data_IF_522636562079
#
_entry.id   IF_522636562079
#
_cell.length_a   1.000
_cell.length_b   1.000
_cell.length_c   1.000
_cell.angle_alpha   90.00
_cell.angle_beta   90.00
_cell.angle_gamma   90.00
#
_symmetry.space_group_name_H-M   'P 1'
#
loop_
_entity.id
_entity.type
_entity.pdbx_description
1 polymer ?
#
# COMPACT_ATOMS: atom_id res chain seq x y z
N UNK A 1 13.70 -41.98 74.78
CA UNK A 1 14.16 -41.09 73.54
C UNK A 1 13.86 -41.68 72.04
N UNK A 2 12.22 -41.74 72.43
CA UNK A 2 12.26 -42.35 70.90
C UNK A 2 11.14 -41.49 70.34
N UNK A 3 10.60 -40.22 70.85
CA UNK A 3 9.61 -39.31 70.69
C UNK A 3 10.33 -37.90 69.32
N UNK A 4 11.34 -38.38 68.54
CA UNK A 4 11.76 -37.26 67.83
C UNK A 4 11.56 -37.68 66.30
N UNK A 5 11.77 -38.86 66.35
CA UNK A 5 10.88 -39.69 64.43
C UNK A 5 9.58 -39.62 63.94
N UNK A 6 8.89 -39.92 65.22
CA UNK A 6 7.70 -39.32 64.71
C UNK A 6 6.93 -38.35 64.00
N UNK A 7 7.19 -37.06 65.03
CA UNK A 7 7.10 -36.22 64.47
C UNK A 7 7.48 -35.44 62.65
N UNK A 8 9.02 -35.72 63.10
CA UNK A 8 9.84 -35.19 61.35
C UNK A 8 8.58 -36.00 60.48
N UNK A 9 9.02 -37.31 60.74
CA UNK A 9 7.71 -38.10 59.30
C UNK A 9 6.44 -37.09 58.85
N UNK A 10 5.72 -37.09 59.93
CA UNK A 10 4.61 -36.09 59.96
C UNK A 10 4.82 -34.80 59.56
N UNK A 11 5.63 -33.97 59.74
CA UNK A 11 5.93 -32.59 58.95
C UNK A 11 6.68 -33.19 57.51
N UNK A 12 7.31 -33.53 57.16
CA UNK A 12 7.59 -33.98 55.75
C UNK A 12 7.02 -33.92 54.73
N UNK A 13 5.51 -34.80 55.27
CA UNK A 13 4.71 -35.32 54.20
C UNK A 13 3.53 -33.75 54.10
N UNK A 14 3.77 -33.47 55.33
CA UNK A 14 2.93 -31.63 55.57
C UNK A 14 3.33 -31.10 54.22
N UNK A 15 4.82 -30.96 54.59
CA UNK A 15 5.61 -30.10 53.74
C UNK A 15 5.40 -30.44 51.87
N UNK A 16 5.44 -31.90 51.79
CA UNK A 16 5.39 -32.21 50.37
C UNK A 16 3.84 -32.20 49.84
N UNK A 17 3.33 -32.17 50.44
CA UNK A 17 1.49 -31.90 50.07
C UNK A 17 1.79 -30.60 49.83
N UNK A 18 1.84 -29.43 50.57
CA UNK A 18 1.84 -27.82 50.17
C UNK A 18 2.60 -27.99 49.16
N UNK A 19 3.83 -28.37 48.69
CA UNK A 19 4.53 -28.02 48.02
C UNK A 19 3.87 -28.37 46.61
N UNK A 20 2.85 -29.67 46.59
CA UNK A 20 2.15 -30.36 45.27
C UNK A 20 1.25 -29.76 45.08
N UNK A 21 0.38 -29.38 46.07
CA UNK A 21 -0.57 -28.15 46.14
C UNK A 21 -0.31 -26.65 45.45
N UNK A 22 1.01 -26.45 45.68
CA UNK A 22 1.76 -24.79 45.16
C UNK A 22 1.90 -25.12 43.69
N UNK A 23 2.45 -26.19 43.31
CA UNK A 23 3.09 -26.66 41.73
C UNK A 23 1.57 -27.08 41.13
N UNK A 24 0.59 -27.17 41.80
CA UNK A 24 -0.45 -27.57 41.00
C UNK A 24 -1.20 -26.45 40.55
N UNK A 25 -1.21 -25.18 41.36
CA UNK A 25 -1.21 -23.69 41.35
C UNK A 25 -0.83 -23.63 40.64
N UNK A 26 0.73 -23.36 40.09
CA UNK A 26 1.66 -22.52 39.29
C UNK A 26 1.49 -23.36 37.72
N UNK A 27 1.35 -24.41 37.77
CA UNK A 27 1.00 -25.03 36.33
C UNK A 27 -0.12 -24.82 36.56
N UNK A 28 -1.53 -24.52 36.98
CA UNK A 28 -2.83 -24.31 36.75
C UNK A 28 -2.92 -22.71 36.09
N UNK A 29 -2.15 -21.90 36.37
CA UNK A 29 -2.19 -20.40 36.23
C UNK A 29 -1.13 -20.48 34.78
N UNK A 30 0.05 -21.19 35.13
CA UNK A 30 1.05 -21.19 33.78
C UNK A 30 0.39 -21.63 32.57
N UNK A 31 -0.41 -22.31 32.84
CA UNK A 31 -1.72 -23.47 31.88
C UNK A 31 -2.53 -22.27 31.03
N UNK A 32 -3.06 -21.74 32.16
CA UNK A 32 -3.91 -20.75 31.26
C UNK A 32 -3.76 -19.48 30.77
N UNK A 33 -2.12 -18.66 31.40
CA UNK A 33 -1.67 -17.61 30.33
C UNK A 33 -1.02 -17.90 28.99
N UNK A 34 0.02 -19.49 28.74
CA UNK A 34 -0.01 -20.66 27.57
C UNK A 34 -1.45 -20.66 26.89
N UNK A 35 -2.54 -21.01 27.21
CA UNK A 35 -4.05 -20.77 26.40
C UNK A 35 -3.79 -19.78 25.74
N UNK A 36 -3.82 -18.04 26.61
CA UNK A 36 -4.27 -17.09 26.39
C UNK A 36 -3.31 -16.73 25.62
N UNK A 37 -1.88 -16.77 25.30
CA UNK A 37 -1.07 -16.69 24.82
C UNK A 37 -1.26 -16.99 23.19
N UNK A 38 -1.69 -18.63 23.19
CA UNK A 38 -2.17 -19.27 22.17
C UNK A 38 -3.41 -18.97 21.24
N UNK A 39 -4.36 -18.23 21.71
CA UNK A 39 -5.53 -17.46 21.44
C UNK A 39 -5.37 -16.22 20.42
N UNK A 40 -4.21 -15.73 21.67
CA UNK A 40 -3.90 -14.27 20.75
C UNK A 40 -3.04 -14.53 19.72
N UNK A 41 -1.98 -15.52 19.23
CA UNK A 41 -1.27 -15.54 18.52
C UNK A 41 -2.26 -15.91 16.94
N UNK A 42 -3.31 -17.10 17.12
CA UNK A 42 -4.08 -17.02 16.36
C UNK A 42 -4.73 -16.28 15.51
N UNK A 43 -5.40 -15.42 16.80
CA UNK A 43 -6.46 -14.17 16.08
C UNK A 43 -5.19 -13.21 15.76
N UNK A 44 -3.95 -13.19 15.70
CA UNK A 44 -3.09 -12.25 15.41
C UNK A 44 -3.11 -12.60 13.50
N UNK A 45 -2.50 -14.03 13.72
CA UNK A 45 -2.51 -14.69 12.20
C UNK A 45 -3.51 -14.24 11.58
N UNK A 46 -4.67 -14.70 12.04
CA UNK A 46 -6.21 -14.43 10.69
C UNK A 46 -6.34 -13.12 10.74
N UNK A 47 -5.69 -12.08 11.17
CA UNK A 47 -6.01 -10.49 10.88
C UNK A 47 -5.09 -9.86 10.07
N UNK A 48 -3.35 -11.02 10.22
CA UNK A 48 -2.24 -10.56 9.10
C UNK A 48 -2.38 -11.20 8.07
N UNK A 49 -3.50 -12.19 7.78
CA UNK A 49 -3.55 -12.99 6.37
C UNK A 49 -4.75 -12.32 5.74
N UNK A 50 -5.67 -11.88 6.48
CA UNK A 50 -6.87 -11.01 6.15
C UNK A 50 -6.42 -9.62 5.37
N UNK A 51 -5.45 -8.85 6.21
CA UNK A 51 -5.00 -7.71 5.50
C UNK A 51 -3.67 -7.86 4.61
N UNK A 52 -2.74 -8.90 4.61
CA UNK A 52 -2.56 -9.36 2.92
C UNK A 52 -3.17 -9.48 2.15
N UNK A 53 -4.65 -10.35 2.51
CA UNK A 53 -5.32 -10.56 0.80
C UNK A 53 -5.80 -9.32 0.45
N UNK A 54 -6.27 -7.81 1.41
CA UNK A 54 -6.38 -6.83 1.12
C UNK A 54 -5.28 -6.26 0.41
N UNK A 55 -4.45 -6.24 0.61
CA UNK A 55 -3.31 -5.95 0.17
C UNK A 55 -3.44 -6.58 -1.46
N UNK A 56 -3.47 -7.57 -1.31
CA UNK A 56 -3.03 -8.61 -2.86
C UNK A 56 -4.29 -7.70 -3.50
N UNK A 57 -5.70 -8.12 -3.33
CA UNK A 57 -6.92 -7.33 -4.38
C UNK A 57 -6.64 -6.15 -4.50
N UNK A 58 -5.87 -5.25 -3.31
CA UNK A 58 -5.62 -3.80 -3.70
C UNK A 58 -4.41 -3.73 -4.99
N UNK A 59 -3.38 -4.71 -4.58
CA UNK A 59 -2.85 -4.63 -6.06
C UNK A 59 -3.06 -5.19 -8.07
N UNK A 60 -4.10 -5.78 -7.57
CA UNK A 60 -5.02 -6.37 -8.85
C UNK A 60 -5.50 -4.93 -9.48
N UNK A 61 -6.10 -4.03 -8.08
CA UNK A 61 -6.87 -2.62 -8.57
C UNK A 61 -5.97 -1.62 -9.14
N UNK A 62 -4.55 -1.69 -8.43
CA UNK A 62 -3.58 -0.88 -8.98
C UNK A 62 -3.06 -1.36 -10.25
N UNK A 63 -2.95 -2.38 -10.53
CA UNK A 63 -2.53 -2.83 -11.86
C UNK A 63 -3.49 -2.40 -12.67
N UNK A 64 -4.71 -2.30 -12.80
CA UNK A 64 -6.00 -2.20 -13.93
C UNK A 64 -6.05 -0.90 -14.13
N UNK A 65 -5.41 -0.55 -13.09
CA UNK A 65 -5.32 1.41 -13.22
C UNK A 65 -3.76 1.87 -13.73
N UNK A 66 -2.94 1.25 -13.56
CA UNK A 66 -2.00 1.17 -14.12
C UNK A 66 -1.93 0.77 -15.80
N UNK A 67 -2.53 0.18 -16.04
CA UNK A 67 -2.98 -0.59 -17.78
C UNK A 67 -3.63 0.39 -18.10
N UNK A 68 -4.30 0.81 -17.65
CA UNK A 68 -5.36 2.26 -18.45
C UNK A 68 -4.55 3.32 -18.61
N UNK A 69 -4.05 3.33 -17.44
CA UNK A 69 -3.35 4.77 -17.62
C UNK A 69 -1.86 4.44 -18.57
N UNK A 70 -1.77 3.64 -19.03
CA UNK A 70 -0.50 3.27 -20.21
C UNK A 70 -0.72 3.33 -21.50
N UNK A 71 -2.25 2.52 -21.72
CA UNK A 71 -3.71 2.79 -22.75
C UNK A 71 -3.52 4.15 -22.80
N UNK A 72 -4.03 4.96 -22.00
CA UNK A 72 -4.57 6.70 -22.16
C UNK A 72 -2.93 7.01 -23.06
N UNK A 73 -1.43 7.07 -22.30
CA UNK A 73 -0.52 7.09 -22.94
C UNK A 73 0.12 7.04 -24.51
N UNK A 74 -0.36 5.76 -24.34
CA UNK A 74 -0.10 5.08 -26.08
C UNK A 74 -1.25 6.29 -27.00
N UNK A 75 -2.67 6.49 -26.91
CA UNK A 75 -3.01 7.15 -27.09
C UNK A 75 -2.67 8.56 -26.95
N UNK A 76 -2.28 9.03 -26.27
CA UNK A 76 -1.35 10.88 -26.25
C UNK A 76 -0.60 10.55 -27.26
N UNK A 77 0.48 9.21 -27.40
CA UNK A 77 1.41 9.40 -28.12
C UNK A 77 0.88 9.94 -29.68
N UNK A 78 -0.07 9.29 -30.44
CA UNK A 78 -1.25 9.46 -31.84
C UNK A 78 -1.27 10.84 -31.50
N UNK A 79 -2.22 11.39 -30.42
CA UNK A 79 -2.48 12.85 -30.44
C UNK A 79 -1.19 14.00 -30.49
N UNK A 80 -0.08 13.69 -29.96
CA UNK A 80 0.97 14.47 -30.05
C UNK A 80 1.82 14.48 -31.64
N UNK A 81 1.92 13.31 -32.02
CA UNK A 81 1.57 13.10 -33.46
C UNK A 81 0.94 13.87 -34.64
N UNK A 82 -0.34 14.12 -33.91
CA UNK A 82 -1.50 14.89 -34.85
C UNK A 82 -1.14 16.40 -34.80
N UNK A 83 -0.88 16.63 -33.20
CA UNK A 83 -0.49 18.17 -33.38
C UNK A 83 0.35 18.91 -33.65
N UNK A 84 1.83 17.56 -33.67
CA UNK A 84 2.97 17.86 -34.68
C UNK A 84 2.98 18.36 -35.77
N UNK A 85 1.96 17.35 -36.51
CA UNK A 85 1.68 17.68 -38.32
C UNK A 85 0.63 18.98 -38.23
N UNK A 86 0.04 19.61 -37.84
CA UNK A 86 -0.77 20.50 -37.87
C UNK A 86 0.03 21.52 -37.27
N UNK A 87 1.17 21.83 -36.43
CA UNK A 87 2.28 22.99 -36.18
C UNK A 87 3.05 22.76 -37.52
N UNK A 88 3.33 21.69 -38.09
CA UNK A 88 4.20 22.10 -38.89
C UNK A 88 2.88 22.22 -40.89
N UNK A 89 2.01 22.50 -40.90
CA UNK A 89 1.17 23.27 -41.82
C UNK A 89 1.16 21.67 -42.61
N UNK A 90 1.31 20.40 -42.20
CA UNK A 90 0.86 19.23 -43.14
C UNK A 90 -0.15 19.25 -42.55
N UNK A 91 -1.17 18.40 -43.79
CA UNK A 91 -2.61 18.10 -44.08
C UNK A 91 -2.35 17.32 -42.31
N UNK A 92 -3.71 17.18 -42.10
CA UNK A 92 -4.38 16.33 -40.87
C UNK A 92 -6.42 16.79 -41.05
N UNK A 93 -6.84 15.49 -40.36
CA UNK A 93 -8.10 15.87 -40.35
C UNK A 93 -8.41 16.57 -39.04
N UNK A 94 -9.28 17.58 -39.94
CA UNK A 94 -10.12 18.58 -39.32
C UNK A 94 -11.32 18.63 -38.43
N UNK A 95 -12.40 17.72 -38.79
CA UNK A 95 -12.71 16.83 -37.92
C UNK A 95 -12.60 16.19 -36.49
N UNK A 96 -11.39 15.44 -36.72
CA UNK A 96 -10.84 15.00 -35.82
C UNK A 96 -10.50 16.22 -34.66
N UNK A 97 -10.22 17.21 -35.03
CA UNK A 97 -9.66 18.32 -34.24
C UNK A 97 -9.68 18.24 -32.43
N UNK A 98 -11.40 18.21 -32.12
CA UNK A 98 -11.61 18.28 -30.73
C UNK A 98 -11.39 17.03 -30.03
N UNK A 99 -11.64 16.19 -30.64
CA UNK A 99 -11.14 14.65 -30.17
C UNK A 99 -9.81 14.57 -29.44
N UNK A 100 -9.16 14.79 -30.56
CA UNK A 100 -7.38 14.58 -30.14
C UNK A 100 -6.92 16.12 -29.20
N UNK A 101 -7.39 17.05 -29.06
CA UNK A 101 -7.44 17.96 -28.25
C UNK A 101 -7.69 17.63 -26.59
N UNK A 102 -9.13 17.18 -26.58
CA UNK A 102 -9.44 17.01 -25.13
C UNK A 102 -8.56 15.48 -24.88
N UNK A 103 -8.10 14.36 -25.80
CA UNK A 103 -7.27 13.48 -24.75
C UNK A 103 -5.63 14.06 -25.03
N UNK A 104 -5.18 14.89 -26.02
CA UNK A 104 -4.18 15.58 -25.53
C UNK A 104 -4.01 16.57 -23.81
N UNK A 105 -5.05 16.74 -23.68
CA UNK A 105 -5.18 17.65 -22.17
C UNK A 105 -5.58 16.53 -21.05
N UNK A 106 -5.74 15.61 -21.14
CA UNK A 106 -6.30 14.49 -20.46
C UNK A 106 -4.66 14.29 -19.48
N UNK A 107 -5.36 13.96 -18.26
CA UNK A 107 -4.26 13.34 -17.69
C UNK A 107 -4.95 12.28 -16.60
N UNK A 108 -3.44 11.42 -16.92
CA UNK A 108 -3.18 9.66 -16.51
C UNK A 108 -2.46 9.67 -15.25
N UNK A 109 -3.37 9.49 -13.88
CA UNK A 109 -2.25 10.03 -12.91
C UNK A 109 -2.87 8.16 -12.09
N UNK A 110 -2.23 7.41 -11.33
CA UNK A 110 -1.99 6.32 -10.95
C UNK A 110 -2.34 7.23 -9.23
N UNK A 111 -3.56 5.89 -8.54
CA UNK A 111 -3.47 6.50 -7.24
C UNK A 111 -3.54 5.07 -6.46
N UNK A 112 -2.66 5.00 -5.86
CA UNK A 112 -2.23 3.24 -4.91
C UNK A 112 -2.84 3.21 -3.51
N UNK A 113 -3.51 2.10 -3.55
CA UNK A 113 -3.94 1.95 -2.01
C UNK A 113 -2.91 1.49 -1.13
N UNK A 114 -2.50 2.12 -0.14
CA UNK A 114 -1.40 2.05 0.64
C UNK A 114 -1.96 1.22 2.21
N UNK A 115 -3.52 1.53 2.40
CA UNK A 115 -4.31 1.91 4.08
C UNK A 115 -4.04 0.32 4.29
N UNK A 116 -4.21 -0.91 3.57
CA UNK A 116 -3.97 -2.02 4.07
C UNK A 116 -2.51 -2.34 4.95
N UNK A 117 -1.59 -1.90 4.40
CA UNK A 117 -0.09 -1.81 4.16
C UNK A 117 0.16 -1.13 5.79
N UNK A 118 -0.28 0.27 5.50
CA UNK A 118 -0.23 1.20 6.42
C UNK A 118 -0.64 0.54 8.31
N UNK A 119 -1.55 0.28 7.83
CA UNK A 119 -2.13 -0.99 8.64
C UNK A 119 -1.05 -1.79 9.53
N UNK A 120 -1.00 -2.70 8.85
CA UNK A 120 0.69 -3.42 8.91
C UNK A 120 1.58 -2.37 9.82
N UNK A 121 2.48 -1.55 8.91
CA UNK A 121 3.48 -1.01 9.40
C UNK A 121 2.90 -0.10 10.58
N UNK A 122 1.55 0.15 11.20
CA UNK A 122 1.64 0.55 12.63
C UNK A 122 1.69 -0.50 13.54
N UNK A 123 1.75 -1.92 13.25
CA UNK A 123 1.55 -2.74 14.29
C UNK A 123 2.87 -3.40 14.32
N UNK A 124 4.03 -3.06 13.47
CA UNK A 124 5.49 -3.34 13.13
C UNK A 124 5.62 -4.79 12.23
N UNK A 125 6.55 -4.39 11.42
CA UNK A 125 6.82 -5.44 10.36
C UNK A 125 6.94 -6.90 11.04
N UNK A 126 7.23 -7.04 11.90
CA UNK A 126 7.29 -8.19 12.47
C UNK A 126 5.95 -9.18 12.91
N UNK A 127 4.74 -8.77 12.48
CA UNK A 127 3.69 -9.33 12.73
C UNK A 127 3.40 -10.57 11.21
N UNK A 128 4.26 -9.87 10.02
CA UNK A 128 4.94 -10.87 8.68
C UNK A 128 5.70 -12.07 8.88
N UNK A 129 5.74 -12.93 9.76
CA UNK A 129 6.20 -14.43 9.91
C UNK A 129 7.27 -13.91 8.62
N UNK A 130 6.67 -13.97 7.17
CA UNK A 130 7.33 -14.33 6.51
C UNK A 130 8.42 -13.43 5.91
N UNK A 131 9.49 -13.59 6.55
CA UNK A 131 10.95 -11.88 6.20
C UNK A 131 11.18 -11.80 4.54
N UNK A 132 11.02 -13.05 3.44
CA UNK A 132 11.12 -12.79 2.23
C UNK A 132 9.90 -11.89 1.84
N UNK A 133 8.48 -12.05 1.80
CA UNK A 133 7.42 -11.34 1.73
C UNK A 133 7.23 -9.64 2.49
N UNK A 134 7.77 -9.90 3.69
CA UNK A 134 8.21 -8.47 4.17
C UNK A 134 9.30 -7.51 3.66
N UNK A 135 10.27 -8.34 3.18
CA UNK A 135 11.21 -7.21 2.78
C UNK A 135 10.35 -6.84 1.56
N UNK A 136 9.89 -7.96 0.49
CA UNK A 136 9.09 -7.06 -0.52
C UNK A 136 7.90 -6.21 -0.63
N UNK A 137 6.90 -6.12 0.69
CA UNK A 137 6.11 -5.34 1.31
C UNK A 137 6.65 -4.05 1.49
N UNK A 138 7.91 -3.92 2.18
CA UNK A 138 8.24 -2.73 2.64
C UNK A 138 9.09 -2.55 1.29
N UNK A 139 9.73 -2.96 0.43
CA UNK A 139 10.39 -2.10 -0.64
C UNK A 139 9.06 -1.78 -1.51
N UNK A 140 8.28 -2.48 -1.55
CA UNK A 140 7.32 -1.94 -2.62
C UNK A 140 6.42 -0.64 -2.34
N UNK A 141 5.87 -0.35 -1.02
CA UNK A 141 5.18 0.26 -0.26
C UNK A 141 6.22 1.55 0.47
N UNK A 142 6.95 1.39 1.60
CA UNK A 142 7.52 2.17 1.90
C UNK A 142 8.71 3.28 0.82
N UNK A 143 9.21 2.42 -0.33
CA UNK A 143 10.27 2.60 -0.56
C UNK A 143 9.84 2.62 -2.70
N UNK A 144 9.20 1.95 -2.98
CA UNK A 144 8.93 2.21 -4.37
C UNK A 144 7.36 3.33 -4.81
N UNK A 145 6.42 3.28 -3.93
CA UNK A 145 4.91 3.98 -3.68
C UNK A 145 5.44 5.54 -3.30
N UNK A 146 6.09 5.61 -2.07
CA UNK A 146 6.48 6.67 -1.68
C UNK A 146 7.61 8.09 -2.57
N UNK A 147 8.66 7.00 -3.55
CA UNK A 147 9.13 7.44 -4.83
C UNK A 147 8.35 8.02 -5.84
N UNK A 148 7.11 7.34 -6.58
CA UNK A 148 6.60 7.59 -7.19
C UNK A 148 5.60 8.71 -6.80
N UNK A 149 4.83 8.32 -5.54
CA UNK A 149 4.03 9.84 -5.30
C UNK A 149 5.11 11.30 -4.97
N UNK A 150 6.63 11.14 -5.17
CA UNK A 150 7.19 12.35 -5.14
C UNK A 150 7.41 12.46 -6.42
N UNK A 151 7.83 11.66 -7.01
CA UNK A 151 7.79 11.94 -8.56
C UNK A 151 6.51 12.52 -9.31
N UNK A 152 5.46 12.07 -8.84
CA UNK A 152 4.29 12.71 -9.36
C UNK A 152 4.16 14.19 -8.69
N UNK A 153 4.04 14.14 -7.31
CA UNK A 153 4.33 15.50 -6.79
C UNK A 153 5.52 16.80 -8.25
N UNK A 154 6.52 16.29 -8.39
CA UNK A 154 7.30 17.09 -9.15
C UNK A 154 7.07 16.89 -10.57
N UNK A 155 6.52 16.15 -11.27
CA UNK A 155 6.10 16.01 -12.14
C UNK A 155 4.53 17.45 -12.32
N UNK A 156 3.82 17.11 -11.70
CA UNK A 156 2.43 17.98 -11.50
C UNK A 156 2.94 20.09 -11.23
N UNK A 157 4.08 19.94 -10.27
CA UNK A 157 4.27 21.20 -10.40
C UNK A 157 4.86 21.68 -11.33
N UNK A 158 5.34 20.73 -12.01
CA UNK A 158 6.27 21.76 -13.07
C UNK A 158 5.13 21.57 -14.84
N UNK A 159 4.07 21.20 -14.50
CA UNK A 159 3.10 21.04 -15.90
C UNK A 159 2.06 22.35 -15.51
N UNK A 160 1.58 22.15 -14.23
CA UNK A 160 0.76 23.98 -14.21
C UNK A 160 1.16 24.83 -15.00
N UNK A 161 2.45 25.02 -14.63
CA UNK A 161 3.13 26.46 -15.16
C UNK A 161 3.18 26.74 -16.13
N UNK A 162 3.75 25.54 -17.45
CA UNK A 162 4.41 26.00 -18.44
C UNK A 162 2.90 25.97 -19.41
N UNK A 163 1.90 24.26 -19.10
CA UNK A 163 0.52 24.18 -19.97
C UNK A 163 -0.07 25.53 -19.93
N UNK A 164 -0.48 26.32 -18.74
CA UNK A 164 -1.37 27.57 -18.73
C UNK A 164 -0.75 28.90 -19.38
N UNK A 165 0.91 28.83 -20.00
CA UNK A 165 1.39 29.72 -20.58
C UNK A 165 1.75 29.21 -21.91
N UNK A 166 1.66 28.44 -22.50
CA UNK A 166 0.98 27.68 -23.67
C UNK A 166 0.06 27.96 -24.52
N UNK A 167 -0.88 27.42 -23.23
CA UNK A 167 -2.20 27.99 -23.68
C UNK A 167 -2.97 29.10 -24.16
N UNK A 168 -2.40 29.67 -23.23
CA UNK A 168 -2.65 31.48 -22.99
C UNK A 168 -1.95 32.14 -24.09
N UNK A 169 -0.38 31.67 -24.37
CA UNK A 169 -0.11 32.13 -25.97
C UNK A 169 -0.44 31.45 -27.40
N UNK A 170 -0.60 30.38 -27.78
CA UNK A 170 -1.21 29.93 -28.68
C UNK A 170 -3.17 29.88 -28.75
N UNK A 171 -3.89 30.54 -27.81
CA UNK A 171 -5.12 30.68 -28.05
C UNK A 171 -5.53 32.02 -29.20
N UNK A 172 -4.38 33.18 -28.59
CA UNK A 172 -4.24 34.29 -29.06
C UNK A 172 -4.10 33.86 -30.51
N UNK A 173 -3.00 33.07 -31.30
CA UNK A 173 -2.71 32.48 -32.12
C UNK A 173 -4.05 31.78 -33.35
N UNK A 174 -4.77 30.66 -32.67
CA UNK A 174 -5.38 30.49 -32.93
C UNK A 174 -7.25 31.19 -33.21
N UNK A 175 -7.17 31.89 -32.54
CA UNK A 175 -8.28 33.14 -32.52
C UNK A 175 -7.95 34.00 -33.74
N UNK A 176 -6.88 34.41 -34.05
CA UNK A 176 -6.18 35.05 -35.38
C UNK A 176 -6.67 34.42 -36.61
N UNK A 177 -6.39 33.36 -36.51
CA UNK A 177 -6.73 32.27 -37.84
C UNK A 177 -8.22 32.08 -38.17
N UNK A 178 -9.28 31.84 -37.11
CA UNK A 178 -10.56 32.53 -37.55
C UNK A 178 -11.41 33.83 -38.02
N UNK A 179 -10.69 34.53 -37.52
CA UNK A 179 -10.98 35.93 -37.43
C UNK A 179 -10.36 36.42 -39.05
N UNK A 180 -9.61 35.63 -39.60
CA UNK A 180 -9.56 36.20 -41.25
C UNK A 180 -9.91 35.11 -42.51
N UNK A 181 -10.52 34.23 -41.49
CA UNK A 181 -11.97 33.64 -42.49
C UNK A 181 -12.98 34.03 -42.59
#
# INVERSE_FOLDING_TARGET
>A
MQNSNQNTAGLSSKILKYLAELLVVVFGVYLGFKANNYASELTQKDYVNATIKEMYHSLEQDIKDAELNMEGHRKGIVVVQYFFKLVHNKSVDIDSFDIYYHRLTRNFISVQNTSPFETIRSKGYNVIANDSLRRKMVKLYDFQYEMLEKLKKSINLHRFIPINLIISMNFWIILSIFIKI
#
